data_IF_997013154239
#
_entry.id   IF_997013154239
#
_cell.length_a   1.000
_cell.length_b   1.000
_cell.length_c   1.000
_cell.angle_alpha   90.00
_cell.angle_beta   90.00
_cell.angle_gamma   90.00
#
_symmetry.space_group_name_H-M   'P 1'
#
loop_
_entity.id
_entity.type
_entity.pdbx_description
1 polymer ?
#
# COMPACT_ATOMS: atom_id res chain seq x y z
N UNK A 1 -33.04 -46.19 28.91
CA UNK A 1 -33.56 -44.89 29.47
C UNK A 1 -31.89 -44.40 29.93
N UNK A 2 -31.14 -45.10 30.63
CA UNK A 2 -29.80 -44.60 31.34
C UNK A 2 -28.43 -44.39 30.60
N UNK A 3 -28.87 -45.41 29.51
CA UNK A 3 -27.41 -45.35 28.36
C UNK A 3 -27.37 -44.27 27.67
N UNK A 4 -28.13 -44.19 27.29
CA UNK A 4 -29.02 -42.28 26.48
C UNK A 4 -28.16 -41.15 27.20
N UNK A 5 -28.68 -41.26 28.83
CA UNK A 5 -28.65 -40.55 29.27
C UNK A 5 -26.91 -40.11 29.78
N UNK A 6 -26.00 -40.94 29.94
CA UNK A 6 -24.53 -41.45 29.95
C UNK A 6 -24.24 -40.80 28.58
N UNK A 7 -24.40 -41.11 27.65
CA UNK A 7 -24.01 -40.82 26.18
C UNK A 7 -23.99 -38.81 26.46
N UNK A 8 -25.14 -38.70 26.74
CA UNK A 8 -25.63 -37.21 26.36
C UNK A 8 -24.80 -36.63 27.23
N UNK A 9 -24.22 -37.06 28.58
CA UNK A 9 -23.18 -36.23 29.65
C UNK A 9 -21.93 -36.66 29.36
N UNK A 10 -20.97 -38.01 29.09
CA UNK A 10 -20.17 -37.47 28.37
C UNK A 10 -19.56 -36.53 27.30
N UNK A 11 -20.92 -36.63 26.16
CA UNK A 11 -20.88 -35.27 25.03
C UNK A 11 -20.58 -34.55 26.01
N UNK A 12 -21.13 -33.94 26.80
CA UNK A 12 -21.30 -32.84 27.46
C UNK A 12 -20.01 -32.09 27.84
N UNK A 13 -19.11 -33.56 28.90
CA UNK A 13 -17.56 -33.19 29.33
C UNK A 13 -16.78 -33.18 28.15
N UNK A 14 -17.04 -34.26 27.16
CA UNK A 14 -16.22 -33.57 26.16
C UNK A 14 -16.33 -32.37 25.43
N UNK A 15 -17.20 -31.46 25.09
CA UNK A 15 -17.61 -30.07 24.47
C UNK A 15 -16.48 -29.23 25.82
N UNK A 16 -17.17 -29.84 27.21
CA UNK A 16 -16.51 -28.65 28.18
C UNK A 16 -14.90 -28.66 27.92
N UNK A 17 -14.06 -29.68 27.98
CA UNK A 17 -12.80 -29.98 27.99
C UNK A 17 -12.24 -29.03 26.83
N UNK A 18 -13.20 -29.83 25.23
CA UNK A 18 -12.61 -28.60 24.10
C UNK A 18 -12.67 -27.07 24.49
N UNK A 19 -13.54 -26.87 25.15
CA UNK A 19 -13.82 -25.64 25.27
C UNK A 19 -12.20 -24.85 26.59
N UNK A 20 -12.41 -25.16 27.44
CA UNK A 20 -11.49 -25.19 28.26
C UNK A 20 -10.12 -24.72 28.01
N UNK A 21 -9.70 -26.00 26.85
CA UNK A 21 -8.19 -26.12 26.20
C UNK A 21 -7.95 -25.19 25.15
N UNK A 22 -9.36 -24.85 24.59
CA UNK A 22 -9.13 -23.47 23.94
C UNK A 22 -8.87 -22.53 24.89
N UNK A 23 -9.69 -22.23 25.68
CA UNK A 23 -9.62 -20.32 26.29
C UNK A 23 -8.25 -20.82 26.90
N UNK A 24 -7.35 -21.98 27.27
CA UNK A 24 -6.18 -22.01 27.77
C UNK A 24 -4.90 -21.75 26.59
N UNK A 25 -5.24 -21.82 25.42
CA UNK A 25 -4.53 -21.45 24.87
C UNK A 25 -4.31 -20.38 24.06
N UNK A 26 -5.44 -20.08 24.09
CA UNK A 26 -5.55 -18.12 23.75
C UNK A 26 -5.04 -17.59 25.27
N UNK A 27 -5.07 -17.73 26.27
CA UNK A 27 -4.34 -17.39 27.58
C UNK A 27 -2.70 -17.53 27.07
N UNK A 28 -2.46 -18.74 26.79
CA UNK A 28 -0.34 -18.84 26.59
C UNK A 28 -0.54 -17.97 25.56
N UNK A 29 -1.27 -17.48 24.30
CA UNK A 29 -0.61 -16.56 23.27
C UNK A 29 -0.74 -15.49 23.61
N UNK A 30 -1.69 -15.22 24.92
CA UNK A 30 -1.71 -13.69 25.16
C UNK A 30 -0.07 -13.42 25.95
N UNK A 31 0.47 -14.45 26.76
CA UNK A 31 1.30 -14.40 27.89
C UNK A 31 2.81 -14.35 26.83
N UNK A 32 2.46 -14.85 25.85
CA UNK A 32 3.61 -14.86 24.93
C UNK A 32 3.85 -13.34 24.27
N UNK A 33 2.87 -12.81 23.67
CA UNK A 33 2.39 -11.61 23.26
C UNK A 33 3.25 -10.35 24.41
N UNK A 34 3.08 -10.54 25.84
CA UNK A 34 3.10 -9.61 26.46
C UNK A 34 4.88 -10.21 26.77
N UNK A 35 5.50 -11.50 26.49
CA UNK A 35 6.80 -11.69 27.62
C UNK A 35 7.71 -10.86 26.28
N UNK A 36 7.23 -10.99 24.88
CA UNK A 36 8.03 -10.89 23.97
C UNK A 36 7.78 -9.39 23.71
N UNK A 37 7.15 -8.67 24.56
CA UNK A 37 7.04 -7.19 24.39
C UNK A 37 6.71 -6.46 23.05
N UNK A 38 5.95 -7.62 22.17
CA UNK A 38 5.68 -7.11 20.43
C UNK A 38 5.21 -5.70 20.63
N UNK A 39 3.76 -5.33 21.63
CA UNK A 39 3.35 -4.00 21.55
C UNK A 39 4.16 -2.96 21.65
N UNK A 40 5.56 -2.66 22.50
CA UNK A 40 6.53 -1.80 22.42
C UNK A 40 7.25 -1.80 21.39
N UNK A 41 7.26 -3.01 20.51
CA UNK A 41 8.37 -2.35 19.78
C UNK A 41 7.94 -2.15 17.97
N UNK A 42 5.97 -2.54 18.23
CA UNK A 42 5.67 -2.25 17.25
C UNK A 42 4.86 -0.90 17.43
N UNK A 43 4.91 -0.17 18.76
CA UNK A 43 4.44 1.00 19.07
C UNK A 43 5.70 2.31 18.43
N UNK A 44 6.72 1.59 19.07
CA UNK A 44 8.05 1.84 18.59
C UNK A 44 8.63 2.34 17.47
N UNK A 45 8.47 1.16 16.48
CA UNK A 45 8.47 1.18 14.81
C UNK A 45 7.19 2.24 14.70
N UNK A 46 6.18 2.44 14.72
CA UNK A 46 5.22 3.44 14.44
C UNK A 46 5.74 5.24 14.99
N UNK A 47 6.13 5.36 16.48
CA UNK A 47 7.00 6.25 16.61
C UNK A 47 7.94 6.64 16.26
N UNK A 48 8.79 5.75 15.74
CA UNK A 48 9.62 6.26 15.09
C UNK A 48 9.69 6.94 13.78
N UNK A 49 8.35 6.86 12.78
CA UNK A 49 8.12 7.08 11.67
C UNK A 49 7.52 8.81 11.81
N UNK A 50 7.01 9.43 13.22
CA UNK A 50 7.07 10.74 13.64
C UNK A 50 8.05 11.31 13.41
N UNK A 51 8.65 10.94 13.92
CA UNK A 51 10.44 11.62 14.40
C UNK A 51 11.43 11.35 12.72
N UNK A 52 11.11 10.84 12.46
CA UNK A 52 11.20 10.73 10.64
C UNK A 52 11.01 12.26 10.14
N UNK A 53 9.61 12.22 10.03
CA UNK A 53 8.57 13.34 9.70
C UNK A 53 9.48 14.45 10.06
N UNK A 54 10.15 14.59 11.15
CA UNK A 54 10.23 15.86 11.71
C UNK A 54 11.80 16.22 11.31
N UNK A 55 12.32 15.19 10.90
CA UNK A 55 13.56 15.31 10.01
C UNK A 55 13.40 15.36 8.83
N UNK A 56 12.74 14.79 7.94
CA UNK A 56 12.61 15.11 6.47
C UNK A 56 12.22 16.57 6.20
N UNK A 57 11.69 17.43 6.61
CA UNK A 57 11.28 19.00 6.64
C UNK A 57 12.11 19.75 6.81
N UNK A 58 13.90 19.14 7.30
CA UNK A 58 15.20 19.66 7.01
C UNK A 58 15.84 19.46 6.37
N UNK A 59 15.21 18.10 5.46
CA UNK A 59 16.04 17.67 4.68
C UNK A 59 16.10 18.46 3.00
N UNK A 60 15.43 19.04 2.90
CA UNK A 60 14.63 19.59 1.67
C UNK A 60 15.48 20.19 0.85
N UNK A 61 16.92 20.41 1.21
CA UNK A 61 17.73 20.49 0.47
C UNK A 61 19.26 19.78 0.01
N UNK A 62 18.65 18.34 0.30
CA UNK A 62 19.86 17.23 0.01
C UNK A 62 19.44 16.86 -1.75
N UNK A 63 20.00 16.39 -2.57
CA UNK A 63 19.98 16.33 -3.67
C UNK A 63 18.94 15.11 -4.07
N UNK A 64 17.84 15.00 -4.75
CA UNK A 64 17.01 14.27 -4.85
C UNK A 64 17.65 12.81 -5.20
N UNK A 65 17.22 11.72 -4.82
CA UNK A 65 18.15 10.38 -4.25
C UNK A 65 18.34 10.45 -5.73
N UNK A 66 19.54 9.91 -6.15
CA UNK A 66 19.63 9.26 -7.32
C UNK A 66 19.10 8.60 -8.35
N UNK A 67 18.11 7.28 -7.26
CA UNK A 67 17.46 6.61 -8.21
C UNK A 67 15.32 7.48 -8.27
N UNK A 68 15.62 8.55 -7.96
CA UNK A 68 14.06 9.40 -7.79
C UNK A 68 15.01 10.16 -9.62
N UNK A 69 16.08 10.70 -9.96
CA UNK A 69 16.39 11.25 -10.48
C UNK A 69 16.53 10.30 -11.79
N UNK A 70 17.00 9.16 -12.11
CA UNK A 70 16.95 8.12 -13.00
C UNK A 70 15.65 7.71 -13.33
N UNK A 71 14.47 7.75 -12.40
CA UNK A 71 13.09 7.50 -12.54
C UNK A 71 12.26 8.76 -12.53
N UNK A 72 13.00 10.03 -12.86
CA UNK A 72 12.47 11.37 -13.73
C UNK A 72 12.98 11.45 -14.78
N UNK A 73 13.79 10.86 -15.44
CA UNK A 73 14.72 10.91 -16.17
C UNK A 73 13.82 9.93 -17.27
N UNK A 74 13.81 8.34 -17.17
CA UNK A 74 12.75 7.54 -17.47
C UNK A 74 11.22 7.87 -17.48
N UNK A 75 11.02 9.13 -16.76
CA UNK A 75 9.67 9.71 -17.36
C UNK A 75 9.53 10.40 -18.51
N UNK A 76 10.32 10.82 -19.00
CA UNK A 76 10.82 12.22 -19.80
C UNK A 76 10.97 11.44 -21.04
N UNK A 77 11.60 10.18 -20.78
CA UNK A 77 12.70 10.05 -22.26
C UNK A 77 12.23 8.42 -22.53
N UNK A 78 11.53 8.00 -21.70
CA UNK A 78 11.19 6.59 -22.28
C UNK A 78 10.04 6.96 -23.62
N UNK A 79 10.88 6.21 -24.75
CA UNK A 79 9.99 5.53 -25.36
C UNK A 79 8.19 5.67 -25.25
N UNK A 80 6.82 6.25 -26.25
CA UNK A 80 6.34 6.02 -25.94
C UNK A 80 5.55 5.66 -27.28
N UNK A 81 4.26 4.95 -27.63
CA UNK A 81 3.16 5.13 -28.62
C UNK A 81 2.80 6.39 -28.52
N UNK A 82 3.01 6.66 -30.09
CA UNK A 82 2.36 8.16 -30.42
C UNK A 82 1.40 8.64 -30.10
N UNK A 83 0.48 7.89 -30.14
CA UNK A 83 -1.15 8.03 -29.56
C UNK A 83 -1.31 7.56 -28.68
N UNK A 84 -1.06 7.92 -27.21
CA UNK A 84 -1.81 7.60 -25.89
C UNK A 84 -3.23 7.52 -25.66
N UNK A 85 -4.42 6.31 -25.42
CA UNK A 85 -5.72 7.01 -24.93
C UNK A 85 -5.57 6.96 -23.30
N UNK A 86 -4.85 5.99 -22.80
CA UNK A 86 -4.36 6.00 -21.23
C UNK A 86 -3.49 6.15 -20.87
N UNK A 87 -2.94 7.09 -20.08
CA UNK A 87 -1.88 7.45 -18.92
C UNK A 87 -2.16 7.13 -17.69
N UNK A 88 -1.66 5.77 -17.27
CA UNK A 88 -1.32 5.09 -15.89
C UNK A 88 -0.22 6.13 -15.11
N UNK A 89 -0.56 6.97 -13.90
CA UNK A 89 -0.14 8.00 -13.45
C UNK A 89 0.18 7.92 -12.04
N UNK A 90 1.55 7.25 -11.71
CA UNK A 90 1.48 7.34 -10.07
C UNK A 90 3.04 6.81 -9.60
N UNK A 91 3.38 6.20 -8.76
CA UNK A 91 4.34 5.69 -7.76
C UNK A 91 4.79 4.41 -8.04
N UNK A 92 5.20 3.83 -6.81
CA UNK A 92 6.10 2.53 -7.66
C UNK A 92 4.70 1.44 -7.93
N UNK A 93 3.62 1.87 -7.76
CA UNK A 93 2.58 0.62 -7.42
C UNK A 93 2.18 0.73 -9.41
N UNK A 94 2.40 1.67 -9.59
CA UNK A 94 2.13 2.24 -10.86
C UNK A 94 3.25 1.45 -11.99
N UNK A 95 4.61 1.66 -11.41
CA UNK A 95 5.61 1.90 -12.43
C UNK A 95 6.00 0.10 -12.48
N UNK A 96 5.99 -0.66 -11.31
CA UNK A 96 5.87 -1.92 -11.69
C UNK A 96 4.81 -3.17 -12.52
N UNK A 97 3.77 -2.49 -12.56
CA UNK A 97 2.79 -3.20 -13.37
C UNK A 97 3.31 -3.17 -15.29
N UNK A 98 2.50 -4.51 -15.71
CA UNK A 98 2.75 -4.24 -17.25
C UNK A 98 1.37 -4.20 -17.54
N UNK A 99 1.09 -2.82 -17.55
CA UNK A 99 -0.45 -2.31 -18.13
C UNK A 99 -0.87 -2.57 -19.65
N UNK A 100 -0.12 -2.72 -20.70
CA UNK A 100 -0.39 -3.49 -21.78
C UNK A 100 -0.77 -4.57 -21.61
N UNK A 101 -0.49 -5.61 -20.60
CA UNK A 101 -0.83 -7.03 -20.74
C UNK A 101 -2.10 -7.17 -19.86
N UNK A 102 -1.93 -6.25 -18.95
CA UNK A 102 -3.24 -6.72 -17.93
C UNK A 102 -4.57 -5.84 -18.29
N UNK A 103 -4.25 -4.39 -19.13
CA UNK A 103 -5.59 -4.29 -19.94
C UNK A 103 -5.85 -4.68 -21.38
N UNK A 104 -5.10 -5.50 -22.26
CA UNK A 104 -4.90 -6.31 -23.54
C UNK A 104 -4.90 -5.04 -24.06
N UNK A 105 -4.24 -3.87 -24.12
CA UNK A 105 -4.07 -3.00 -25.12
C UNK A 105 -2.62 -2.44 -25.19
N UNK A 106 -2.07 -2.00 -26.63
CA UNK A 106 -0.84 -1.23 -26.92
C UNK A 106 -1.03 0.51 -26.66
N UNK A 107 -2.21 1.14 -26.37
CA UNK A 107 -2.30 2.67 -26.39
C UNK A 107 -2.55 2.82 -25.17
N UNK A 108 -2.06 2.25 -24.11
CA UNK A 108 -1.64 2.49 -22.86
C UNK A 108 0.07 3.28 -22.26
N UNK A 109 0.05 3.92 -21.35
CA UNK A 109 1.61 4.17 -21.03
C UNK A 109 1.51 4.63 -19.61
N UNK A 110 2.48 3.68 -19.46
CA UNK A 110 3.16 4.24 -17.57
C UNK A 110 4.14 5.10 -17.10
N UNK A 111 3.26 5.94 -16.34
CA UNK A 111 4.06 6.46 -15.71
C UNK A 111 4.12 6.52 -14.22
N UNK A 112 4.65 5.50 -13.96
CA UNK A 112 4.71 5.22 -12.28
C UNK A 112 6.14 6.05 -12.34
N UNK A 113 6.69 6.79 -10.81
CA UNK A 113 7.97 6.66 -10.20
C UNK A 113 7.68 6.29 -8.92
N UNK A 114 9.03 5.10 -8.53
CA UNK A 114 9.10 5.06 -7.50
C UNK A 114 9.35 6.04 -6.44
N UNK A 115 8.63 5.62 -5.66
CA UNK A 115 9.04 6.91 -4.10
C UNK A 115 8.48 8.21 -5.04
N UNK A 116 7.59 8.34 -5.68
CA UNK A 116 6.87 9.90 -6.26
C UNK A 116 5.64 9.90 -5.04
N UNK A 117 5.05 11.12 -4.97
CA UNK A 117 4.62 11.73 -4.11
C UNK A 117 3.38 12.40 -4.77
N UNK A 118 2.24 12.72 -3.85
CA UNK A 118 1.12 13.37 -4.67
C UNK A 118 1.46 14.48 -5.61
N UNK A 119 2.99 15.68 -4.88
CA UNK A 119 3.08 16.77 -4.86
C UNK A 119 4.15 16.25 -6.68
N UNK A 120 5.06 15.41 -6.38
CA UNK A 120 5.68 15.26 -7.99
C UNK A 120 4.46 14.68 -8.79
N UNK A 121 3.65 13.86 -8.53
CA UNK A 121 2.70 13.73 -8.97
C UNK A 121 1.68 15.04 -10.12
N UNK A 122 1.67 15.97 -8.98
CA UNK A 122 0.72 16.81 -9.39
C UNK A 122 1.55 18.10 -10.60
N UNK A 123 2.58 17.98 -9.99
CA UNK A 123 3.51 18.49 -11.04
C UNK A 123 3.60 18.16 -12.33
N UNK A 124 4.15 16.85 -12.27
CA UNK A 124 4.06 15.86 -13.47
C UNK A 124 2.65 15.61 -14.53
N UNK A 125 1.45 16.09 -13.88
CA UNK A 125 0.56 16.14 -14.48
C UNK A 125 0.32 17.41 -15.34
N UNK A 126 1.13 18.78 -15.16
CA UNK A 126 1.07 19.68 -15.81
C UNK A 126 1.73 19.69 -17.50
N UNK A 127 2.55 18.22 -17.43
CA UNK A 127 3.14 17.93 -18.83
C UNK A 127 2.38 16.96 -19.22
N UNK A 128 1.72 16.10 -18.45
CA UNK A 128 0.61 15.32 -19.30
C UNK A 128 -0.60 15.84 -20.14
N UNK A 129 -0.88 17.08 -19.49
CA UNK A 129 -2.07 17.67 -19.22
C UNK A 129 -2.43 17.88 -21.27
N UNK A 130 -1.19 18.46 -21.66
CA UNK A 130 -1.70 18.45 -23.28
C UNK A 130 -1.16 17.21 -24.13
N UNK A 131 -1.52 15.79 -23.41
CA UNK A 131 -1.57 14.89 -24.33
C UNK A 131 -3.13 14.50 -23.96
N UNK A 132 -3.99 14.06 -25.52
CA UNK A 132 -5.09 14.07 -25.75
C UNK A 132 -5.37 12.42 -25.01
N UNK A 133 -5.42 12.00 -24.13
CA UNK A 133 -5.71 10.75 -22.77
C UNK A 133 -6.39 10.89 -22.02
N UNK A 134 -6.67 9.89 -21.65
CA UNK A 134 -7.24 9.55 -20.24
C UNK A 134 -6.28 9.53 -19.02
N UNK A 135 -6.08 9.81 -17.83
CA UNK A 135 -5.14 9.81 -17.21
C UNK A 135 -5.97 9.10 -15.78
N UNK A 136 -5.28 7.95 -15.27
CA UNK A 136 -6.03 7.67 -14.32
C UNK A 136 -4.48 7.12 -13.15
N UNK A 137 -5.02 7.26 -11.84
CA UNK A 137 -3.74 6.93 -10.98
C UNK A 137 -4.84 6.48 -9.89
N UNK A 138 -3.74 5.09 -9.28
CA UNK A 138 -4.59 4.50 -7.86
C UNK A 138 -3.64 5.17 -7.01
N UNK A 139 -4.10 5.96 -6.30
CA UNK A 139 -4.12 6.77 -4.83
C UNK A 139 -4.82 6.89 -4.10
N UNK A 140 -4.98 6.18 -2.81
CA UNK A 140 -6.05 6.55 -1.87
C UNK A 140 -6.56 7.59 -0.76
N UNK A 141 -6.20 8.44 -2.22
CA UNK A 141 -6.60 9.97 -1.72
C UNK A 141 -7.29 10.93 -3.29
N UNK A 142 -7.17 10.29 -3.96
CA UNK A 142 -7.18 10.78 -5.39
C UNK A 142 -8.48 12.10 -5.62
N UNK A 143 -9.18 12.14 -4.64
CA UNK A 143 -10.01 13.35 -4.25
C UNK A 143 -9.03 14.91 -4.28
N UNK A 144 -7.87 14.44 -3.95
CA UNK A 144 -6.90 15.89 -3.60
C UNK A 144 -6.38 16.12 -4.81
N UNK A 145 -5.95 15.03 -5.85
CA UNK A 145 -4.65 15.01 -7.12
C UNK A 145 -5.56 15.76 -7.78
N UNK A 146 -7.22 15.91 -8.02
CA UNK A 146 -7.89 16.77 -9.36
C UNK A 146 -7.92 18.23 -8.92
N UNK A 147 -7.62 18.50 -7.55
CA UNK A 147 -7.99 20.33 -7.56
C UNK A 147 -7.27 20.71 -8.17
N UNK A 148 -6.47 20.81 -8.99
CA UNK A 148 -5.35 21.52 -9.53
C UNK A 148 -5.75 20.89 -11.26
N UNK A 149 -6.85 20.50 -11.55
CA UNK A 149 -6.93 20.42 -13.47
C UNK A 149 -8.19 21.20 -13.58
N UNK A 150 -8.83 21.38 -12.24
CA UNK A 150 -9.79 22.19 -12.64
C UNK A 150 -9.15 24.06 -12.23
N UNK A 151 -8.47 24.62 -13.86
CA UNK A 151 -8.29 26.01 -13.85
C UNK A 151 -7.83 26.37 -15.25
#
# INVERSE_FOLDING_TARGET
>A
MSLLKNMKNNLLKLKSLIVSNVLLGFIVVILLFMHYNIPSKVLMAFDSNQSINQTINQIDTIQPEKTYLLSYFDFHYKTETQNPKIIMLGNSIIRHANWVDLLVRKDVINRGISGDNLSGMCDRLKYLKDKNAKIFSFEHNAKKLCRYTKN
#
